data_IF_061191193258
#
_entry.id   IF_061191193258
#
_cell.length_a   1.000
_cell.length_b   1.000
_cell.length_c   1.000
_cell.angle_alpha   90.00
_cell.angle_beta   90.00
_cell.angle_gamma   90.00
#
_symmetry.space_group_name_H-M   'P 1'
#
loop_
_entity.id
_entity.type
_entity.pdbx_description
1 polymer ?
#
# COMPACT_ATOMS: atom_id res chain seq x y z
N UNK A 1 11.10 -20.98 31.01
CA UNK A 1 11.09 -21.04 30.20
C UNK A 1 10.73 -19.87 29.11
N UNK A 2 11.35 -19.15 28.68
CA UNK A 2 10.81 -18.04 27.96
C UNK A 2 10.35 -18.95 26.26
N UNK A 3 8.94 -18.65 25.62
CA UNK A 3 8.75 -19.50 24.73
C UNK A 3 9.63 -19.05 23.43
N UNK A 4 9.60 -20.01 22.19
CA UNK A 4 9.88 -18.85 21.03
C UNK A 4 8.75 -18.12 20.16
N UNK A 5 7.69 -18.07 20.34
CA UNK A 5 6.80 -17.06 20.35
C UNK A 5 6.76 -15.42 21.21
N UNK A 6 7.35 -15.87 22.11
CA UNK A 6 7.53 -14.96 23.22
C UNK A 6 8.88 -13.87 22.59
N UNK A 7 9.85 -14.75 22.54
CA UNK A 7 11.19 -13.69 21.74
C UNK A 7 10.62 -13.64 20.46
N UNK A 8 10.04 -14.12 19.72
CA UNK A 8 9.65 -13.56 18.09
C UNK A 8 8.89 -12.31 18.10
N UNK A 9 7.57 -11.94 19.48
CA UNK A 9 7.40 -10.65 19.52
C UNK A 9 8.19 -9.98 20.26
N UNK A 10 9.14 -9.98 20.87
CA UNK A 10 10.00 -8.74 20.96
C UNK A 10 10.97 -8.73 20.07
N UNK A 11 11.37 -9.51 19.11
CA UNK A 11 12.10 -9.25 17.78
C UNK A 11 11.03 -8.24 17.43
N UNK A 12 10.02 -8.55 16.76
CA UNK A 12 9.35 -7.87 16.17
C UNK A 12 8.90 -6.19 17.09
N UNK A 13 8.57 -6.26 18.07
CA UNK A 13 8.57 -4.97 18.60
C UNK A 13 9.77 -4.10 18.68
N UNK A 14 10.81 -4.60 18.81
CA UNK A 14 12.18 -3.78 18.67
C UNK A 14 12.71 -3.53 17.12
N UNK A 15 12.24 -3.86 16.35
CA UNK A 15 11.98 -3.89 14.76
C UNK A 15 10.92 -2.57 14.57
N UNK A 16 10.16 -2.40 15.37
CA UNK A 16 9.11 -1.69 14.73
C UNK A 16 9.57 -0.23 15.90
N UNK A 17 10.16 -0.60 16.86
CA UNK A 17 10.48 0.84 17.24
C UNK A 17 11.54 1.37 16.85
N UNK A 18 12.46 0.92 15.93
CA UNK A 18 13.75 0.88 15.66
C UNK A 18 13.35 1.53 14.33
N UNK A 19 12.05 1.28 13.80
CA UNK A 19 11.47 1.79 12.53
C UNK A 19 10.96 2.95 12.75
N UNK A 20 10.14 3.06 13.43
CA UNK A 20 9.30 4.95 14.32
C UNK A 20 10.08 5.27 14.72
N UNK A 21 11.65 5.07 15.32
CA UNK A 21 12.60 5.95 15.47
C UNK A 21 13.62 6.63 14.46
N UNK A 22 13.19 6.10 12.99
CA UNK A 22 13.90 6.06 12.10
C UNK A 22 15.22 5.84 12.06
N UNK A 23 15.54 4.73 12.93
CA UNK A 23 16.77 3.94 13.10
C UNK A 23 17.46 3.05 12.25
N UNK A 24 17.87 3.61 10.99
CA UNK A 24 17.70 3.25 10.42
C UNK A 24 19.42 1.26 9.94
N UNK A 25 20.15 1.85 10.61
CA UNK A 25 21.07 0.78 10.69
C UNK A 25 20.58 -0.15 11.86
N UNK A 26 20.31 0.02 13.04
CA UNK A 26 19.46 -0.95 13.86
C UNK A 26 18.39 -1.82 13.44
N UNK A 27 17.58 -1.16 12.25
CA UNK A 27 16.27 -1.49 11.73
C UNK A 27 16.98 -2.62 11.17
N UNK A 28 17.95 -2.31 10.24
CA UNK A 28 18.49 -3.43 9.22
C UNK A 28 18.81 -4.55 9.96
N UNK A 29 19.54 -4.87 11.10
CA UNK A 29 19.93 -6.01 12.28
C UNK A 29 18.80 -6.74 11.82
N UNK A 30 17.17 -6.45 11.98
CA UNK A 30 16.76 -7.28 12.46
C UNK A 30 16.00 -8.37 11.28
N UNK A 31 16.74 -8.29 10.03
CA UNK A 31 16.62 -8.90 8.91
C UNK A 31 17.85 -9.84 8.00
N UNK A 32 16.90 -10.87 7.59
CA UNK A 32 18.50 -11.95 7.37
C UNK A 32 18.58 -11.70 5.68
N UNK A 33 19.86 -12.24 5.64
CA UNK A 33 20.33 -11.59 4.02
C UNK A 33 19.67 -11.98 3.06
N UNK A 34 18.76 -12.98 3.17
CA UNK A 34 17.66 -13.58 2.13
C UNK A 34 16.18 -13.41 2.05
N UNK A 35 16.09 -11.93 3.21
CA UNK A 35 14.57 -11.63 3.37
C UNK A 35 13.93 -11.00 2.10
N UNK A 36 13.16 -11.21 2.29
CA UNK A 36 12.14 -10.25 1.26
C UNK A 36 10.82 -9.71 1.88
N UNK A 37 11.20 -8.20 1.51
CA UNK A 37 9.74 -7.38 2.56
C UNK A 37 8.71 -6.47 1.47
N UNK A 38 7.56 -7.15 1.96
CA UNK A 38 6.08 -6.86 1.05
C UNK A 38 5.40 -5.97 2.14
N UNK A 39 5.02 -4.90 2.05
CA UNK A 39 3.71 -3.78 2.71
C UNK A 39 2.25 -4.70 2.57
N UNK A 40 2.14 -4.88 3.30
CA UNK A 40 0.14 -5.30 2.83
C UNK A 40 -0.76 -4.56 3.89
N UNK A 41 -1.48 -3.78 3.81
CA UNK A 41 -1.74 -2.66 4.47
C UNK A 41 -3.41 -3.70 5.04
N UNK A 42 -3.54 -3.71 5.99
CA UNK A 42 -4.78 -4.26 6.45
C UNK A 42 -6.44 -3.13 5.66
N UNK A 43 -7.29 -3.89 5.50
CA UNK A 43 -8.28 -3.47 4.46
C UNK A 43 -8.80 -2.43 5.67
N UNK A 44 -8.22 -0.83 5.06
CA UNK A 44 -8.52 0.24 5.49
C UNK A 44 -10.59 0.81 5.76
N UNK A 45 -10.76 0.97 6.81
CA UNK A 45 -11.74 1.70 6.91
C UNK A 45 -11.77 2.99 5.46
N UNK A 46 -12.44 2.53 4.64
CA UNK A 46 -12.01 3.23 2.67
C UNK A 46 -12.91 4.82 2.87
N UNK A 47 -13.99 5.13 2.19
CA UNK A 47 -14.16 6.94 2.09
C UNK A 47 -15.89 6.33 1.72
N UNK A 48 -16.98 6.87 2.44
CA UNK A 48 -18.41 6.72 1.85
C UNK A 48 -18.91 7.93 0.95
N UNK A 49 -19.26 7.83 -0.02
CA UNK A 49 -19.68 8.91 -1.49
C UNK A 49 -18.45 9.71 -1.80
N UNK A 50 -19.01 10.21 -2.99
CA UNK A 50 -18.14 10.35 -4.23
C UNK A 50 -16.84 11.55 -3.45
N UNK A 51 -17.77 12.80 -2.56
CA UNK A 51 -16.99 13.71 -2.15
C UNK A 51 -15.53 13.49 -0.88
N UNK A 52 -16.15 12.70 0.04
CA UNK A 52 -15.21 11.58 0.83
C UNK A 52 -13.88 10.79 0.07
N UNK A 53 -14.55 10.17 -0.95
CA UNK A 53 -13.28 9.45 -1.86
C UNK A 53 -12.44 10.48 -2.53
N UNK A 54 -13.20 11.39 -3.58
CA UNK A 54 -12.08 12.67 -3.94
C UNK A 54 -10.82 12.81 -2.73
N UNK A 55 -11.82 13.62 -2.02
CA UNK A 55 -10.67 14.44 -0.85
C UNK A 55 -10.08 12.83 -0.36
N UNK A 56 -10.35 11.83 0.03
CA UNK A 56 -8.97 10.78 0.47
C UNK A 56 -8.20 10.71 -0.84
N UNK A 57 -8.44 10.38 -1.55
CA UNK A 57 -7.21 10.10 -3.41
C UNK A 57 -6.27 11.78 -3.31
N UNK A 58 -6.93 12.46 -3.19
CA UNK A 58 -6.09 13.82 -3.02
C UNK A 58 -5.53 13.67 -2.07
N UNK A 59 -5.50 12.81 -1.02
CA UNK A 59 -3.93 13.05 -0.45
C UNK A 59 -2.99 12.31 -0.67
N UNK A 60 -2.87 11.10 -1.30
CA UNK A 60 -1.80 10.47 -2.05
C UNK A 60 -1.58 11.00 -3.21
N UNK A 61 -2.19 11.40 -3.92
CA UNK A 61 -1.91 11.68 -6.00
C UNK A 61 -1.99 12.96 -6.37
N UNK A 62 -2.27 14.43 -5.10
CA UNK A 62 -2.10 15.81 -5.58
C UNK A 62 -0.94 16.37 -5.51
N UNK A 63 -0.20 15.71 -4.34
CA UNK A 63 1.17 16.44 -4.18
C UNK A 63 2.17 15.27 -5.34
N UNK A 64 1.50 14.83 -6.09
CA UNK A 64 2.71 14.27 -6.97
C UNK A 64 3.39 15.05 -8.18
N UNK A 65 4.26 15.10 -9.03
CA UNK A 65 4.80 15.97 -10.05
C UNK A 65 4.17 15.15 -10.97
N UNK A 66 4.13 13.81 -11.14
CA UNK A 66 3.16 12.64 -12.06
C UNK A 66 2.50 12.07 -11.69
N UNK A 67 1.27 11.32 -12.41
CA UNK A 67 0.63 10.49 -12.23
C UNK A 67 0.06 10.47 -13.48
N UNK A 68 0.68 8.46 -13.57
CA UNK A 68 0.40 7.98 -14.91
C UNK A 68 -0.33 6.60 -14.67
N UNK A 69 -1.54 6.41 -15.23
CA UNK A 69 -2.44 5.33 -15.46
C UNK A 69 -1.95 4.24 -16.62
N UNK A 70 -1.71 2.82 -16.56
CA UNK A 70 -1.13 1.67 -17.43
C UNK A 70 -1.91 0.66 -17.33
N UNK A 71 -3.52 0.63 -17.69
CA UNK A 71 -4.55 -0.26 -17.45
C UNK A 71 -3.95 -1.79 -18.05
N UNK A 72 -4.23 -2.83 -17.70
CA UNK A 72 -4.10 -3.84 -17.85
C UNK A 72 -5.16 -4.78 -18.07
N UNK A 73 -5.77 -5.70 -17.78
CA UNK A 73 -6.86 -6.41 -17.67
C UNK A 73 -8.24 -5.76 -16.84
N UNK A 74 -9.39 -6.22 -17.69
CA UNK A 74 -10.64 -5.64 -16.54
C UNK A 74 -11.65 -6.79 -17.15
N UNK A 75 -12.23 -7.20 -16.04
CA UNK A 75 -13.33 -8.80 -15.54
C UNK A 75 -14.47 -8.15 -15.45
N UNK A 76 -15.65 -8.30 -16.05
CA UNK A 76 -17.16 -8.28 -15.74
C UNK A 76 -17.56 -9.09 -15.64
N UNK A 77 -18.26 -9.31 -14.07
CA UNK A 77 -19.52 -10.20 -13.90
C UNK A 77 -20.33 -9.64 -13.12
N UNK A 78 -21.66 -9.81 -13.90
CA UNK A 78 -22.82 -9.00 -13.37
C UNK A 78 -22.87 -7.64 -12.79
N UNK A 79 -23.08 -6.86 -11.73
CA UNK A 79 -22.65 -5.46 -11.38
C UNK A 79 -21.22 -5.23 -10.67
N UNK A 80 -20.20 -6.42 -10.76
CA UNK A 80 -18.77 -6.10 -10.69
C UNK A 80 -17.46 -6.06 -11.78
N UNK A 81 -16.86 -5.31 -11.42
CA UNK A 81 -16.05 -5.04 -12.23
C UNK A 81 -15.01 -5.13 -11.60
N UNK A 82 -13.47 -5.51 -12.23
CA UNK A 82 -12.12 -6.03 -11.54
C UNK A 82 -11.30 -5.40 -12.68
N UNK A 83 -10.53 -4.61 -11.91
CA UNK A 83 -9.48 -3.71 -12.76
C UNK A 83 -7.95 -4.32 -12.45
N UNK A 84 -7.05 -4.64 -13.34
CA UNK A 84 -5.79 -4.89 -12.88
C UNK A 84 -5.29 -3.40 -13.77
N UNK A 85 -4.57 -3.23 -12.83
CA UNK A 85 -3.73 -1.78 -13.88
C UNK A 85 -2.00 -1.65 -13.03
N UNK A 86 -1.53 -0.82 -13.34
CA UNK A 86 -0.11 -0.35 -13.00
C UNK A 86 -0.40 1.12 -12.90
N UNK A 87 0.20 1.93 -11.58
CA UNK A 87 -0.24 3.30 -11.34
C UNK A 87 1.33 4.18 -11.67
N UNK A 88 2.25 4.92 -12.26
CA UNK A 88 3.29 5.40 -11.87
C UNK A 88 3.35 6.11 -11.08
N UNK A 89 3.81 6.92 -10.04
CA UNK A 89 3.95 8.12 -8.98
C UNK A 89 5.25 8.80 -9.21
N UNK A 90 5.28 10.07 -9.92
CA UNK A 90 6.43 10.48 -9.56
C UNK A 90 6.53 11.56 -8.51
N UNK A 91 7.38 11.39 -7.83
CA UNK A 91 7.62 12.59 -6.53
C UNK A 91 8.44 13.52 -6.63
N UNK A 92 8.43 14.48 -6.16
CA UNK A 92 8.37 16.03 -6.70
C UNK A 92 10.15 16.39 -6.03
N UNK A 93 10.85 15.25 -5.38
CA UNK A 93 12.27 14.86 -4.72
C UNK A 93 12.52 13.85 -5.68
N UNK A 94 12.11 13.40 -7.47
CA UNK A 94 13.06 12.53 -8.33
C UNK A 94 12.49 11.27 -8.58
N UNK A 95 11.81 10.72 -7.19
CA UNK A 95 11.38 9.48 -6.73
C UNK A 95 10.58 8.63 -8.11
N UNK A 96 10.54 7.51 -8.32
CA UNK A 96 9.32 7.26 -8.96
C UNK A 96 8.88 5.71 -8.58
N UNK A 97 7.75 5.46 -8.55
CA UNK A 97 7.44 3.91 -8.17
C UNK A 97 6.27 3.40 -8.97
N UNK A 98 6.54 2.61 -9.69
CA UNK A 98 5.14 1.49 -10.43
C UNK A 98 4.29 0.71 -9.64
N UNK A 99 3.59 1.39 -9.07
CA UNK A 99 2.86 0.64 -8.36
C UNK A 99 1.51 -0.54 -8.63
N UNK A 100 1.55 -1.65 -8.26
CA UNK A 100 0.45 -2.59 -9.37
C UNK A 100 -0.60 -2.37 -8.05
N UNK A 101 -1.21 -2.18 -9.20
CA UNK A 101 -3.20 -2.24 -8.50
C UNK A 101 -4.29 -2.71 -8.95
N UNK A 102 -5.34 -3.68 -8.25
CA UNK A 102 -6.40 -4.47 -8.32
C UNK A 102 -7.54 -3.37 -8.00
N UNK A 103 -8.69 -3.02 -8.30
CA UNK A 103 -9.85 -2.12 -8.42
C UNK A 103 -10.83 -3.50 -8.58
N UNK A 104 -11.81 -3.51 -7.35
CA UNK A 104 -12.64 -4.00 -7.16
C UNK A 104 -14.13 -2.92 -7.38
N UNK A 105 -14.91 -3.00 -8.20
CA UNK A 105 -15.61 -2.39 -8.76
C UNK A 105 -17.64 -2.97 -8.23
N UNK A 106 -18.36 -2.23 -7.61
CA UNK A 106 -19.42 -2.68 -7.84
C UNK A 106 -20.60 -1.35 -8.20
N UNK A 107 -20.81 -1.60 -9.01
CA UNK A 107 -21.75 -0.44 -10.69
C UNK A 107 -23.38 -0.64 -9.89
N UNK A 108 -23.70 0.40 -10.22
CA UNK A 108 -25.74 0.31 -9.91
C UNK A 108 -25.76 1.80 -10.60
N UNK A 109 -27.13 1.64 -11.48
CA UNK A 109 -27.49 2.92 -12.27
C UNK A 109 -26.74 3.54 -12.96
N UNK A 110 -25.63 2.67 -13.71
CA UNK A 110 -24.37 3.29 -14.18
C UNK A 110 -23.48 4.24 -13.75
N UNK A 111 -23.38 3.86 -12.13
CA UNK A 111 -22.47 4.78 -11.24
C UNK A 111 -21.60 3.56 -10.16
#
# INVERSE_FOLDING_TARGET
MDSTEARNKEVVENYWYAHFERDWDAMATFFTDDCHYTDVGMDPVGAIGGAAIVRRLKIGIEPLQGYFHFPKHIVAQGNMVIWEHMERWMFHTGEVIDHPFVTVMEVRDGK
#
